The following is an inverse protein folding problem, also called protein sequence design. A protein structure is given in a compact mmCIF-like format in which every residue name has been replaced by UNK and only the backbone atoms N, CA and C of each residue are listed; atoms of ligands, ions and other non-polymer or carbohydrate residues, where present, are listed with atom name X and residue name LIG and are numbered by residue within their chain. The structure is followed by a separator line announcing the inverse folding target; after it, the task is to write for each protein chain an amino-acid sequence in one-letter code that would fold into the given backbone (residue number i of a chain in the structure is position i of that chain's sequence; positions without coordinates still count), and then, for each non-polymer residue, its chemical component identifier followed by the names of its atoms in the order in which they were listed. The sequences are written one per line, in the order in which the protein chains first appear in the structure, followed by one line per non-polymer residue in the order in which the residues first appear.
data_IF_100083995431
#
_entry.id   IF_100083995431
#
_cell.length_a   1.000
_cell.length_b   1.000
_cell.length_c   1.000
_cell.angle_alpha   90.00
_cell.angle_beta   90.00
_cell.angle_gamma   90.00
#
_symmetry.space_group_name_H-M   'P 1'
#
loop_
_entity.id
_entity.type
_entity.pdbx_description
1 polymer ?
#
# COMPACT_ATOMS: atom_id res chain seq x y z
N UNK A 1 6.63 -28.23 -18.69
CA UNK A 1 6.00 -27.90 -17.55
C UNK A 1 7.21 -26.72 -16.68
N UNK A 2 6.94 -25.53 -17.01
CA UNK A 2 8.09 -24.58 -16.18
C UNK A 2 7.71 -24.28 -15.18
N UNK A 3 8.81 -24.85 -13.85
CA UNK A 3 8.77 -24.72 -12.51
C UNK A 3 8.93 -22.85 -12.71
N UNK A 4 7.31 -22.74 -11.86
CA UNK A 4 7.83 -20.99 -11.17
C UNK A 4 8.43 -21.03 -9.93
N UNK A 5 9.84 -20.82 -9.93
CA UNK A 5 10.98 -20.45 -9.06
C UNK A 5 9.92 -19.30 -8.48
N UNK A 6 9.31 -19.26 -7.01
CA UNK A 6 8.78 -18.48 -6.10
C UNK A 6 8.31 -19.27 -5.30
N UNK A 7 7.84 -18.90 -4.49
CA UNK A 7 7.48 -18.96 -3.12
C UNK A 7 5.25 -18.37 -3.62
N UNK A 8 5.56 -17.61 -4.56
CA UNK A 8 4.00 -17.05 -4.94
C UNK A 8 4.10 -15.83 -3.84
N UNK A 9 5.05 -15.16 -3.50
CA UNK A 9 4.69 -14.62 -2.16
C UNK A 9 5.08 -12.99 -2.49
N UNK A 10 4.52 -12.04 -2.27
CA UNK A 10 4.69 -10.37 -3.24
C UNK A 10 5.46 -9.65 -1.86
N UNK A 11 5.63 -9.16 -2.47
CA UNK A 11 5.78 -7.26 -1.35
C UNK A 11 4.91 -7.06 -1.22
N UNK A 12 4.61 -7.12 0.47
CA UNK A 12 3.18 -6.10 0.91
C UNK A 12 1.94 -7.16 1.19
N UNK A 13 2.61 -8.60 0.53
CA UNK A 13 1.39 -9.68 0.98
C UNK A 13 1.39 -9.82 2.69
N UNK A 14 -0.03 -9.74 3.32
CA UNK A 14 -0.14 -10.10 4.83
C UNK A 14 -0.36 -11.40 4.99
N UNK A 15 0.36 -11.69 6.84
CA UNK A 15 -0.17 -12.79 6.86
C UNK A 15 0.42 -13.42 8.51
N UNK A 16 -0.51 -14.20 8.80
CA UNK A 16 -0.22 -14.30 10.43
C UNK A 16 0.78 -15.33 10.46
N UNK A 17 1.98 -15.41 11.38
CA UNK A 17 2.45 -16.32 11.53
C UNK A 17 1.77 -17.64 12.69
N UNK A 18 1.37 -18.72 12.09
CA UNK A 18 0.68 -19.55 13.10
C UNK A 18 1.81 -20.64 13.88
N UNK A 19 3.28 -20.77 13.33
CA UNK A 19 4.19 -21.53 14.15
C UNK A 19 5.22 -20.96 14.19
N UNK A 20 6.10 -21.61 15.30
CA UNK A 20 7.19 -20.69 15.26
C UNK A 20 7.90 -22.11 16.06
N UNK A 21 9.24 -22.75 15.32
CA UNK A 21 9.95 -24.19 15.51
C UNK A 21 11.68 -23.51 15.49
N UNK A 22 11.53 -22.76 16.85
CA UNK A 22 13.26 -22.90 17.51
C UNK A 22 14.33 -23.95 17.31
N UNK A 23 13.73 -25.51 17.23
CA UNK A 23 14.57 -26.26 17.19
C UNK A 23 14.71 -26.52 15.78
N UNK A 24 14.17 -26.49 14.46
CA UNK A 24 14.23 -26.53 13.40
C UNK A 24 15.04 -25.45 12.69
N UNK A 25 14.86 -23.83 13.67
CA UNK A 25 14.89 -22.50 12.94
C UNK A 25 14.08 -22.13 11.97
N UNK A 26 12.57 -22.74 12.07
CA UNK A 26 11.68 -22.38 10.99
C UNK A 26 9.97 -21.99 11.36
N UNK A 27 9.91 -21.22 10.83
CA UNK A 27 8.44 -20.11 10.87
C UNK A 27 7.58 -20.87 9.78
N UNK A 28 6.20 -20.72 10.13
CA UNK A 28 5.21 -20.70 9.12
C UNK A 28 4.38 -19.45 9.28
N UNK A 29 3.43 -19.07 7.99
CA UNK A 29 3.06 -18.18 7.74
C UNK A 29 1.93 -18.38 6.90
N UNK A 30 0.64 -18.04 7.38
CA UNK A 30 -0.80 -18.27 6.90
C UNK A 30 -0.79 -16.78 6.41
N UNK A 31 -0.97 -16.61 4.67
CA UNK A 31 -1.45 -15.92 4.07
C UNK A 31 -2.68 -15.07 4.24
N UNK A 32 -3.27 -13.94 3.58
CA UNK A 32 -4.35 -13.56 3.37
C UNK A 32 -5.20 -14.30 2.09
N UNK A 33 -4.42 -15.29 1.64
CA UNK A 33 -5.09 -15.87 0.03
C UNK A 33 -5.31 -17.33 0.33
N UNK A 34 -4.95 -17.91 2.02
CA UNK A 34 -5.08 -18.99 2.88
C UNK A 34 -3.62 -19.76 2.39
N UNK A 35 -2.67 -19.37 1.91
CA UNK A 35 -1.60 -20.14 1.42
C UNK A 35 -0.31 -19.85 2.95
N UNK A 36 -0.19 -21.27 3.17
CA UNK A 36 0.58 -21.61 4.28
C UNK A 36 1.96 -21.81 3.72
N UNK A 37 3.42 -20.60 4.01
CA UNK A 37 4.17 -21.00 3.51
C UNK A 37 5.29 -21.16 4.67
N UNK A 38 5.95 -21.97 4.64
CA UNK A 38 7.09 -21.93 5.91
C UNK A 38 8.54 -21.43 5.49
N UNK A 39 9.34 -20.74 6.36
CA UNK A 39 10.02 -20.15 6.27
C UNK A 39 11.75 -20.25 6.95
N UNK A 40 12.89 -20.31 6.43
CA UNK A 40 14.06 -20.86 7.70
C UNK A 40 14.29 -19.54 8.47
N UNK A 41 14.96 -18.88 9.62
CA UNK A 41 15.24 -18.05 10.04
C UNK A 41 15.94 -16.80 9.55
N UNK A 42 16.29 -17.62 8.49
CA UNK A 42 17.44 -16.51 7.50
C UNK A 42 16.88 -15.53 7.07
N UNK A 43 15.72 -15.57 6.64
CA UNK A 43 14.62 -14.95 5.64
C UNK A 43 13.30 -13.86 6.73
N UNK A 44 14.11 -13.85 8.29
CA UNK A 44 13.04 -13.42 9.00
C UNK A 44 13.32 -11.71 8.73
N UNK A 45 14.48 -11.22 8.25
CA UNK A 45 14.68 -9.67 8.03
C UNK A 45 13.69 -9.23 6.90
N UNK A 46 13.05 -10.17 6.18
CA UNK A 46 12.35 -9.80 5.18
C UNK A 46 10.98 -9.79 5.41
N UNK A 47 10.35 -10.37 6.99
CA UNK A 47 9.58 -10.12 7.44
C UNK A 47 9.39 -8.97 8.52
N UNK A 48 8.36 -7.95 8.40
CA UNK A 48 7.86 -6.87 9.45
C UNK A 48 6.67 -7.39 9.93
N UNK A 49 6.51 -6.91 11.48
CA UNK A 49 5.23 -7.10 11.91
C UNK A 49 4.22 -6.27 11.42
N UNK A 50 2.93 -6.62 11.07
CA UNK A 50 2.00 -5.87 10.28
C UNK A 50 1.10 -5.13 11.42
N UNK A 51 1.35 -4.80 12.36
CA UNK A 51 0.19 -4.33 13.46
C UNK A 51 -0.15 -2.96 13.33
N UNK A 52 0.91 -2.11 12.86
CA UNK A 52 0.26 -0.90 12.15
C UNK A 52 1.19 -0.81 10.28
N UNK A 53 0.73 -0.54 9.84
CA UNK A 53 1.20 -0.26 8.29
C UNK A 53 1.28 1.29 7.64
N UNK A 54 1.75 1.63 7.07
CA UNK A 54 2.02 2.76 6.55
C UNK A 54 0.70 3.10 5.08
N UNK A 55 -0.21 4.21 5.37
CA UNK A 55 -1.37 4.11 4.10
C UNK A 55 -0.40 3.67 2.37
N UNK A 56 1.35 4.06 2.00
CA UNK A 56 1.82 3.61 1.36
C UNK A 56 1.84 2.13 1.28
N UNK A 57 2.24 1.76 2.28
CA UNK A 57 2.01 0.11 2.34
C UNK A 57 1.21 -0.66 2.02
N UNK A 58 -0.14 -0.26 2.32
CA UNK A 58 -1.61 -0.65 2.51
C UNK A 58 -2.23 -0.35 0.58
N UNK A 59 -1.30 0.18 0.09
CA UNK A 59 -1.88 0.54 -1.63
C UNK A 59 -2.31 -0.63 -2.18
N UNK A 60 -3.45 -0.48 -2.88
CA UNK A 60 -4.01 -2.21 -3.36
C UNK A 60 -4.55 -3.03 -2.64
N UNK A 61 -4.86 -2.67 -1.18
CA UNK A 61 -5.17 -3.62 -0.21
C UNK A 61 -6.66 -2.84 0.18
N UNK A 62 -7.38 -3.26 0.68
CA UNK A 62 -8.61 -3.05 1.26
C UNK A 62 -8.79 -4.00 2.95
N UNK A 63 -9.19 -2.98 3.69
CA UNK A 63 -10.03 -3.95 4.86
C UNK A 63 -11.55 -3.43 5.00
N UNK A 64 -11.75 -4.37 6.15
CA UNK A 64 -12.85 -4.30 6.56
C UNK A 64 -13.43 -2.86 7.38
N UNK A 65 -12.17 -2.75 8.57
CA UNK A 65 -12.14 -1.28 9.39
C UNK A 65 -11.16 -0.69 9.45
N UNK A 66 -10.73 0.23 8.94
CA UNK A 66 -9.61 1.29 9.33
C UNK A 66 -9.25 2.04 10.28
N UNK A 67 -8.89 1.85 11.02
CA UNK A 67 -8.43 2.91 12.64
C UNK A 67 -7.25 3.97 11.90
N UNK A 68 -7.29 5.48 11.67
CA UNK A 68 -6.27 6.10 11.21
C UNK A 68 -6.21 7.17 12.24
N UNK A 69 -4.85 7.27 12.73
CA UNK A 69 -4.40 7.91 13.73
C UNK A 69 -3.92 9.46 12.86
N UNK A 70 -4.88 10.46 13.79
CA UNK A 70 -4.37 12.06 12.76
C UNK A 70 -4.23 12.71 13.82
N UNK A 71 -2.55 13.19 13.76
CA UNK A 71 -2.00 13.75 14.62
C UNK A 71 -0.50 14.43 13.65
N UNK A 72 -0.46 15.83 14.88
CA UNK A 72 0.68 16.79 13.80
C UNK A 72 1.76 15.65 13.45
N UNK A 73 1.97 15.79 12.26
CA UNK A 73 3.22 15.11 11.27
C UNK A 73 4.05 16.50 10.52
N UNK A 74 4.50 15.37 9.68
CA UNK A 74 5.68 16.14 8.51
C UNK A 74 4.36 17.34 7.33
N UNK A 75 4.92 18.16 7.27
CA UNK A 75 3.64 18.91 6.24
C UNK A 75 3.45 18.19 4.99
N UNK A 76 4.61 17.39 4.83
CA UNK A 76 4.36 17.09 3.53
C UNK A 76 3.72 15.64 3.24
N UNK A 77 3.40 15.04 4.36
CA UNK A 77 2.43 13.80 4.85
C UNK A 77 0.50 14.53 4.90
N UNK A 78 1.06 15.90 5.77
CA UNK A 78 -0.54 16.25 5.87
C UNK A 78 -1.61 16.52 5.11
N UNK A 79 -1.57 15.97 3.63
CA UNK A 79 -2.36 16.25 2.20
C UNK A 79 -3.84 15.81 2.45
N UNK A 80 -4.62 16.36 1.83
CA UNK A 80 -5.89 15.69 1.66
C UNK A 80 -5.96 14.31 0.57
N UNK A 81 -4.79 14.52 -0.24
CA UNK A 81 -4.73 13.04 -0.85
C UNK A 81 -4.34 12.15 -0.12
N UNK A 82 -3.45 12.06 0.53
CA UNK A 82 -3.25 11.02 1.65
C UNK A 82 -4.17 10.40 2.66
N UNK A 83 -5.03 11.52 2.99
CA UNK A 83 -6.02 11.09 3.74
C UNK A 83 -7.23 10.36 3.26
N UNK A 84 -7.44 10.93 2.02
CA UNK A 84 -8.50 10.51 0.89
C UNK A 84 -8.09 9.12 1.02
N UNK A 85 -6.40 8.69 0.34
CA UNK A 85 -6.71 7.25 -0.13
C UNK A 85 -6.56 6.38 1.58
N UNK A 86 -5.79 6.47 2.79
CA UNK A 86 -6.24 6.06 3.90
C UNK A 86 -7.50 6.05 4.07
N UNK A 87 -8.28 6.76 3.92
CA UNK A 87 -10.26 6.68 4.24
C UNK A 87 -10.45 5.34 3.48
N UNK A 88 -10.24 5.96 1.79
CA UNK A 88 -10.84 4.57 0.46
C UNK A 88 -9.99 3.02 0.86
N UNK A 89 -8.88 2.92 2.01
CA UNK A 89 -8.50 1.59 2.66
C UNK A 89 -9.87 0.84 2.93
N UNK A 90 -10.53 1.70 3.65
CA UNK A 90 -11.58 1.01 4.29
C UNK A 90 -12.70 0.53 3.47
N UNK A 91 -13.43 -0.43 3.61
CA UNK A 91 -14.84 -1.21 3.16
C UNK A 91 -16.14 -0.58 3.59
N UNK A 92 -15.80 -0.54 5.76
CA UNK A 92 -17.08 -0.67 5.97
C UNK A 92 -17.35 0.46 7.16
N UNK A 93 -16.10 0.76 7.80
CA UNK A 93 -15.97 1.80 9.13
C UNK A 93 -14.47 2.24 8.87
N UNK A 94 -14.51 3.35 9.22
CA UNK A 94 -13.25 4.11 9.08
C UNK A 94 -12.94 5.50 10.82
N UNK A 95 -12.44 4.98 11.77
CA UNK A 95 -11.91 4.96 13.17
C UNK A 95 -11.21 6.21 13.16
N UNK A 96 -11.37 7.42 12.90
CA UNK A 96 -10.46 8.33 12.66
C UNK A 96 -10.15 8.92 14.23
N UNK A 97 -8.84 8.73 14.90
CA UNK A 97 -8.67 9.08 16.15
C UNK A 97 -7.10 10.03 16.68
N UNK A 98 -7.89 11.30 16.73
CA UNK A 98 -6.73 12.45 16.80
C UNK A 98 -7.26 13.67 17.67
N UNK A 99 -6.56 14.57 17.22
CA UNK A 99 -7.15 15.95 16.45
C UNK A 99 -7.60 16.55 15.34
N UNK A 100 -8.53 17.17 15.52
CA UNK A 100 -9.54 17.57 14.67
C UNK A 100 -9.17 19.03 14.05
N UNK A 101 -8.40 19.43 14.53
CA UNK A 101 -7.59 20.96 13.61
C UNK A 101 -6.82 20.20 12.39
N UNK A 102 -5.75 18.98 13.24
CA UNK A 102 -5.17 18.34 12.50
C UNK A 102 -5.63 17.97 10.83
N UNK A 103 -7.09 17.28 11.28
CA UNK A 103 -8.13 16.64 10.63
C UNK A 103 -8.44 17.80 9.09
N UNK A 104 -8.62 18.82 10.07
CA UNK A 104 -9.33 20.19 9.16
C UNK A 104 -8.18 20.63 8.03
N UNK A 105 -6.48 20.63 8.60
CA UNK A 105 -5.48 21.39 7.95
C UNK A 105 -5.37 20.41 7.05
N UNK A 106 -5.18 18.87 7.13
CA UNK A 106 -4.98 18.02 5.91
C UNK A 106 -6.20 18.37 5.05
N UNK A 107 -7.87 18.09 5.44
CA UNK A 107 -8.74 18.47 3.99
C UNK A 107 -8.55 19.48 3.42
N UNK A 108 -7.87 20.93 3.68
CA UNK A 108 -7.54 22.20 3.28
C UNK A 108 -6.30 21.90 2.22
N UNK A 109 -5.75 21.10 2.27
CA UNK A 109 -3.98 21.06 2.15
C UNK A 109 -4.07 20.35 0.80
N UNK A 110 -4.78 21.14 -0.10
CA UNK A 110 -5.30 20.19 -1.58
C UNK A 110 -2.96 20.41 -2.49
N UNK A 111 -2.35 20.43 -1.44
CA UNK A 111 -1.20 20.35 -1.98
C UNK A 111 -0.82 19.18 -3.21
N UNK A 112 -0.90 19.12 -4.22
CA UNK A 112 -0.31 18.33 -5.52
C UNK A 112 1.29 18.76 -5.44
N UNK A 113 1.82 17.50 -5.51
CA UNK A 113 3.16 16.77 -6.04
C UNK A 113 3.34 17.25 -7.77
N UNK A 114 3.87 18.34 -7.71
CA UNK A 114 4.11 18.36 -9.21
C UNK A 114 5.03 17.62 -9.87
N UNK A 115 4.21 16.62 -10.56
CA UNK A 115 4.71 15.13 -11.39
C UNK A 115 5.33 16.10 -12.15
N UNK A 116 6.89 16.48 -12.63
CA UNK A 116 7.45 15.97 -13.74
C UNK A 116 7.55 15.10 -14.44
N UNK A 117 6.96 14.96 -15.40
CA UNK A 117 6.67 14.15 -16.52
C UNK A 117 5.86 14.40 -17.84
N UNK A 118 7.28 14.04 -18.70
CA UNK A 118 6.97 14.12 -20.53
C UNK A 118 5.95 13.43 -20.73
N UNK A 119 5.29 12.20 -20.78
CA UNK A 119 4.76 11.53 -20.61
C UNK A 119 2.95 11.67 -21.14
N UNK A 120 2.83 12.99 -20.88
CA UNK A 120 1.59 13.82 -21.08
C UNK A 120 1.70 14.39 -22.68
N UNK A 121 2.90 15.07 -22.65
CA UNK A 121 3.67 15.60 -23.38
C UNK A 121 3.81 15.09 -25.18
N UNK A 122 4.43 13.75 -24.68
CA UNK A 122 4.56 12.43 -26.08
C UNK A 122 3.15 12.07 -26.11
N UNK A 123 2.39 11.68 -24.96
CA UNK A 123 0.71 10.95 -25.88
C UNK A 123 0.21 12.47 -26.81
N UNK A 124 0.06 13.43 -26.51
CA UNK A 124 -0.09 14.55 -27.27
C UNK A 124 0.43 14.61 -28.60
N UNK A 125 1.75 14.09 -28.87
CA UNK A 125 2.55 14.59 -30.02
C UNK A 125 2.13 13.30 -30.56
N UNK A 126 1.79 11.90 -30.56
CA UNK A 126 1.52 10.52 -30.98
C UNK A 126 -0.37 10.66 -31.95
N UNK A 127 -1.28 10.86 -30.63
CA UNK A 127 -2.42 11.69 -30.70
C UNK A 127 -2.75 12.45 -31.95
N UNK A 128 -1.74 13.52 -31.97
CA UNK A 128 -2.20 14.49 -33.15
C UNK A 128 -1.10 13.96 -33.80
N UNK A 129 -0.01 13.65 -34.23
CA UNK A 129 0.18 12.84 -35.34
C UNK A 129 0.05 11.90 -36.08
N UNK A 130 -1.39 11.55 -36.17
CA UNK A 130 -2.62 10.70 -36.40
C UNK A 130 -3.57 11.31 -36.86
N UNK A 131 -3.08 11.97 -37.62
CA UNK A 131 -4.31 12.10 -38.90
C UNK A 131 -4.66 11.05 -40.03
N UNK A 132 -5.53 10.04 -39.33
CA UNK A 132 -6.21 8.84 -39.83
C UNK A 132 -6.93 9.20 -41.15
N UNK A 133 -7.52 10.15 -41.20
CA UNK A 133 -8.59 10.37 -42.29
C UNK A 133 -8.46 11.41 -43.37
N UNK A 134 -7.49 11.78 -43.90
CA UNK A 134 -8.00 12.33 -45.67
C UNK A 134 -8.35 11.11 -46.38
N UNK A 135 -9.56 11.00 -46.59
CA UNK A 135 -10.18 10.53 -48.16
C UNK A 135 -9.51 10.65 -49.48
#
# INVERSE_FOLDING_TARGET
MTQQEGTGVFNGDMGVIVEIDDEEQKIKVCFDDERLVGYDFTILDELEPAYAITIHKSQGSEFPVVILPVFPGPSVLMTRNLLYTAITRARELVILVGNRDCLFEMIMNDRETKRNSDLAEKLRKCVVGMDWLKQ
#
